data_IF_305887319992
#
_entry.id   IF_305887319992
#
_cell.length_a   1.000
_cell.length_b   1.000
_cell.length_c   1.000
_cell.angle_alpha   90.00
_cell.angle_beta   90.00
_cell.angle_gamma   90.00
#
_symmetry.space_group_name_H-M   'P 1'
#
loop_
_entity.id
_entity.type
_entity.pdbx_description
1 polymer ?
#
# COMPACT_ATOMS: atom_id res chain seq x y z
N UNK A 1 25.06 1.10 -1.17
CA UNK A 1 24.93 0.59 0.60
C UNK A 1 23.66 -0.29 0.58
N UNK A 2 23.61 -1.70 1.10
CA UNK A 2 21.91 -2.42 1.27
C UNK A 2 22.03 -2.04 2.48
N UNK A 3 20.95 -2.16 3.39
CA UNK A 3 20.27 -2.06 4.59
C UNK A 3 20.70 -3.19 5.06
N UNK A 4 20.72 -3.00 6.37
CA UNK A 4 21.12 -3.95 6.74
C UNK A 4 19.65 -5.19 7.85
N UNK A 5 19.11 -4.14 7.93
CA UNK A 5 17.33 -4.35 8.35
C UNK A 5 16.16 -4.27 7.30
N UNK A 6 15.05 -5.12 7.26
CA UNK A 6 13.70 -4.77 6.26
C UNK A 6 12.63 -5.04 7.51
N UNK A 7 11.45 -4.81 6.81
CA UNK A 7 10.19 -4.55 7.29
C UNK A 7 9.64 -6.29 7.15
N UNK A 8 10.17 -7.37 6.89
CA UNK A 8 9.79 -8.53 6.82
C UNK A 8 8.74 -8.88 5.22
N UNK A 9 8.53 -10.06 5.33
CA UNK A 9 7.58 -10.40 4.43
C UNK A 9 6.52 -9.32 4.06
N UNK A 10 6.16 -9.28 2.78
CA UNK A 10 4.99 -8.37 2.05
C UNK A 10 3.87 -9.91 2.29
N UNK A 11 2.98 -9.36 2.50
CA UNK A 11 1.77 -9.58 2.63
C UNK A 11 0.48 -10.48 1.61
N UNK A 12 0.96 -9.95 -0.22
CA UNK A 12 0.17 -10.01 -0.51
C UNK A 12 -1.07 -9.17 -1.29
N UNK A 13 -1.34 -9.19 -2.46
CA UNK A 13 -2.34 -8.23 -3.35
C UNK A 13 -1.96 -7.28 -3.99
N UNK A 14 -2.69 -5.79 -4.80
CA UNK A 14 -2.33 -5.39 -5.53
C UNK A 14 -0.45 -4.66 -5.32
N UNK A 15 0.01 -4.82 -5.98
CA UNK A 15 1.36 -4.08 -6.08
C UNK A 15 1.14 -2.64 -5.97
N UNK A 16 2.51 -2.02 -5.23
CA UNK A 16 2.07 -0.28 -5.70
C UNK A 16 3.50 0.50 -4.70
N UNK A 17 2.98 1.69 -5.38
CA UNK A 17 4.66 2.44 -4.77
C UNK A 17 4.37 3.33 -3.78
N UNK A 18 4.47 4.25 -3.04
CA UNK A 18 4.63 5.14 -2.43
C UNK A 18 5.93 6.10 -2.28
N UNK A 19 5.76 7.49 -3.23
CA UNK A 19 6.46 8.46 -2.57
C UNK A 19 6.68 9.15 -1.85
N UNK A 20 7.63 9.29 -1.58
CA UNK A 20 8.00 10.32 0.43
C UNK A 20 8.69 11.12 -0.73
N UNK A 21 9.14 12.47 -0.03
CA UNK A 21 9.54 13.20 0.30
C UNK A 21 9.81 13.87 1.96
N UNK A 22 11.55 14.21 2.00
CA UNK A 22 11.43 14.50 3.47
C UNK A 22 12.29 16.11 3.01
N UNK A 23 12.15 17.32 4.23
CA UNK A 23 12.44 18.12 3.66
C UNK A 23 13.70 18.31 3.46
N UNK A 24 14.47 17.72 2.13
CA UNK A 24 16.30 18.23 1.94
C UNK A 24 16.06 19.31 0.72
N UNK A 25 16.99 19.61 0.72
CA UNK A 25 17.40 20.98 -0.12
C UNK A 25 18.17 20.26 -0.74
N UNK A 26 17.60 19.98 -2.47
CA UNK A 26 18.16 19.03 -3.20
C UNK A 26 19.33 20.07 -3.98
N UNK A 27 19.89 21.34 -3.51
CA UNK A 27 21.04 21.78 -3.61
C UNK A 27 22.40 21.73 -3.50
N UNK A 28 22.00 20.85 -1.99
CA UNK A 28 23.24 20.61 -0.82
C UNK A 28 23.20 18.81 -0.58
N UNK A 29 21.92 18.58 -0.60
CA UNK A 29 21.54 17.09 -0.49
C UNK A 29 22.17 15.94 -1.42
N UNK A 30 22.58 15.26 -1.46
CA UNK A 30 22.80 13.80 -2.44
C UNK A 30 21.98 12.98 -2.04
N UNK A 31 21.84 11.57 -2.86
CA UNK A 31 20.63 10.76 -2.70
C UNK A 31 21.46 9.79 -2.03
N UNK A 32 22.73 9.82 -2.09
CA UNK A 32 24.04 9.16 -1.28
C UNK A 32 23.42 9.29 0.80
N UNK A 33 23.66 10.38 0.58
CA UNK A 33 23.54 11.41 2.17
C UNK A 33 22.25 10.73 2.83
N UNK A 34 20.61 11.15 2.01
CA UNK A 34 19.62 10.68 2.57
C UNK A 34 19.74 9.53 2.83
N UNK A 35 20.38 7.89 1.92
CA UNK A 35 20.48 6.88 1.85
C UNK A 35 21.00 6.56 3.19
N UNK A 36 22.14 6.90 4.02
CA UNK A 36 22.99 7.02 4.82
C UNK A 36 22.36 7.18 5.84
N UNK A 37 21.48 8.84 6.08
CA UNK A 37 21.01 8.95 7.36
C UNK A 37 19.44 8.23 7.19
N UNK A 38 18.60 7.58 6.21
CA UNK A 38 17.78 6.18 6.24
C UNK A 38 18.23 4.95 7.61
N UNK A 39 19.47 5.29 6.86
CA UNK A 39 20.39 3.40 7.48
C UNK A 39 20.04 3.86 9.12
N UNK A 40 20.97 5.27 9.49
CA UNK A 40 21.59 5.61 10.51
C UNK A 40 19.69 5.58 11.53
N UNK A 41 18.83 5.95 10.81
CA UNK A 41 17.50 5.85 11.48
C UNK A 41 16.89 4.66 11.75
N UNK A 42 17.17 3.85 11.17
CA UNK A 42 16.97 2.38 10.47
C UNK A 42 15.16 2.60 10.15
N UNK A 43 15.28 3.39 9.31
CA UNK A 43 14.13 3.53 7.89
C UNK A 43 13.88 3.47 6.73
N UNK A 44 15.44 2.62 6.03
CA UNK A 44 15.34 2.01 4.97
C UNK A 44 14.06 2.04 4.07
N UNK A 45 13.84 2.69 2.89
CA UNK A 45 13.79 2.99 1.55
C UNK A 45 13.52 1.57 0.59
N UNK A 46 13.68 1.54 -0.12
CA UNK A 46 14.05 0.30 -1.24
C UNK A 46 14.50 1.17 -2.25
N UNK A 47 14.23 2.44 -2.44
CA UNK A 47 15.24 3.65 -3.35
C UNK A 47 15.48 5.34 -2.88
N UNK A 48 16.45 5.29 -2.94
CA UNK A 48 16.91 7.09 -2.67
C UNK A 48 16.73 7.39 -4.27
N UNK A 49 16.37 8.78 -4.53
CA UNK A 49 15.70 8.83 -5.39
C UNK A 49 16.57 10.78 -5.56
N UNK A 50 17.43 11.08 -6.32
CA UNK A 50 17.75 12.74 -6.30
C UNK A 50 16.94 12.97 -8.09
N UNK A 51 16.28 13.71 -8.14
CA UNK A 51 15.55 13.79 -9.35
C UNK A 51 16.15 15.03 -10.10
N UNK A 52 17.04 16.04 -9.91
CA UNK A 52 17.89 16.59 -10.26
C UNK A 52 19.02 15.63 -11.35
N UNK A 53 20.22 15.20 -10.21
CA UNK A 53 20.97 14.47 -10.73
C UNK A 53 20.84 13.48 -11.53
N UNK A 54 19.87 12.84 -11.38
CA UNK A 54 19.34 10.96 -11.03
C UNK A 54 20.29 10.04 -10.71
N UNK A 55 20.41 10.77 -9.42
CA UNK A 55 21.68 9.76 -8.75
C UNK A 55 20.06 8.70 -7.50
N UNK A 56 20.45 7.45 -8.15
CA UNK A 56 19.22 6.25 -7.43
C UNK A 56 20.44 5.36 -6.20
N UNK A 57 20.43 5.47 -5.40
CA UNK A 57 20.74 4.21 -4.22
C UNK A 57 19.66 3.32 -4.02
N UNK A 58 19.68 2.20 -4.53
CA UNK A 58 18.94 1.00 -4.07
C UNK A 58 19.39 0.44 -2.14
N UNK A 59 18.48 0.69 -1.02
CA UNK A 59 18.78 0.02 0.17
C UNK A 59 18.09 -0.88 0.33
N UNK A 60 17.23 -1.37 -0.39
CA UNK A 60 16.48 -3.17 -0.16
C UNK A 60 15.91 -3.33 -1.70
N UNK A 61 15.85 -4.96 -1.57
CA UNK A 61 15.07 -5.63 -2.76
C UNK A 61 13.93 -5.29 -2.49
N UNK A 62 13.10 -4.78 -3.28
CA UNK A 62 11.68 -4.63 -4.04
C UNK A 62 10.80 -6.16 -3.37
N UNK A 63 11.32 -7.19 -3.08
CA UNK A 63 10.60 -8.37 -2.61
C UNK A 63 10.50 -8.68 -0.91
N UNK A 64 11.12 -7.70 -0.52
CA UNK A 64 11.40 -7.29 1.02
C UNK A 64 10.27 -5.97 1.03
N UNK A 65 9.77 -6.02 2.87
CA UNK A 65 9.09 -4.61 2.84
C UNK A 65 10.16 -3.63 3.76
N UNK A 66 10.03 -2.48 3.32
CA UNK A 66 11.08 -1.47 3.39
C UNK A 66 10.46 -1.31 5.08
N UNK A 67 11.07 0.24 5.88
CA UNK A 67 10.55 0.78 6.78
C UNK A 67 10.04 2.26 6.75
N UNK A 68 10.36 2.71 5.69
CA UNK A 68 10.11 4.03 5.19
C UNK A 68 8.77 4.79 6.27
N UNK A 69 7.36 3.81 5.70
CA UNK A 69 5.87 4.05 5.99
C UNK A 69 5.74 3.69 7.48
N UNK A 70 6.60 2.44 8.12
CA UNK A 70 6.43 1.78 9.39
C UNK A 70 5.54 0.94 9.32
N UNK A 71 5.59 -0.32 10.37
CA UNK A 71 4.53 -1.16 10.84
C UNK A 71 3.97 -1.70 9.90
N UNK A 72 2.64 -2.06 9.84
CA UNK A 72 2.16 -3.50 8.93
C UNK A 72 2.03 -2.90 7.16
N UNK A 73 1.79 -1.41 6.94
CA UNK A 73 1.77 -0.71 6.06
C UNK A 73 2.86 -1.30 4.75
N UNK A 74 3.79 -0.85 5.17
CA UNK A 74 5.17 -1.31 4.42
C UNK A 74 5.27 -2.43 3.47
N UNK A 75 4.22 -3.54 4.26
CA UNK A 75 3.98 -5.08 3.95
C UNK A 75 3.36 -5.31 2.97
N UNK A 76 2.02 -4.41 2.91
CA UNK A 76 0.60 -4.37 2.17
C UNK A 76 0.97 -4.49 0.46
N UNK A 77 0.57 -5.60 -0.14
CA UNK A 77 0.81 -5.93 -2.08
C UNK A 77 1.88 -7.19 -2.07
N UNK A 78 1.17 -7.37 -3.37
CA UNK A 78 2.35 -8.59 -3.45
C UNK A 78 3.90 -7.17 -3.70
N UNK A 79 3.76 -6.42 -3.89
CA UNK A 79 5.27 -5.35 -3.50
C UNK A 79 4.38 -4.54 -3.13
N UNK A 80 5.33 -3.41 -2.22
CA UNK A 80 5.26 -2.64 -1.71
C UNK A 80 6.41 -0.96 -1.53
N UNK A 81 6.72 -0.82 -3.06
CA UNK A 81 7.99 0.08 -3.54
C UNK A 81 7.55 1.42 -2.37
N UNK A 82 9.09 2.01 -1.71
CA UNK A 82 8.74 3.19 -0.93
C UNK A 82 10.09 3.60 -1.60
N UNK A 83 9.32 4.56 -1.77
CA UNK A 83 10.97 6.20 -2.76
C UNK A 83 10.71 6.99 -1.97
N UNK A 84 11.89 7.19 -1.46
CA UNK A 84 12.59 8.36 -0.80
C UNK A 84 13.18 9.80 -1.91
N UNK A 85 12.55 10.61 -2.21
CA UNK A 85 12.96 11.53 -2.96
C UNK A 85 13.96 12.46 -2.25
N UNK A 86 14.90 12.96 -3.01
CA UNK A 86 15.52 14.29 -2.70
C UNK A 86 14.59 15.67 -2.86
N UNK A 87 14.04 16.32 -2.10
CA UNK A 87 13.31 17.62 -2.35
C UNK A 87 12.43 17.90 -1.17
N UNK A 88 11.53 18.60 -1.57
CA UNK A 88 10.71 18.96 -0.48
C UNK A 88 8.89 18.84 -0.68
N UNK A 89 8.25 18.70 0.55
CA UNK A 89 6.93 19.22 0.39
C UNK A 89 6.52 20.61 -0.74
N UNK A 90 6.66 21.61 -0.18
CA UNK A 90 6.37 22.96 -0.35
C UNK A 90 7.03 23.37 -1.95
N UNK A 91 7.79 22.48 -2.65
CA UNK A 91 8.51 22.69 -3.90
C UNK A 91 8.41 20.96 -4.51
N UNK A 92 7.29 20.64 -4.50
CA UNK A 92 7.25 19.55 -5.21
C UNK A 92 8.48 18.89 -6.44
N UNK A 93 8.95 17.56 -6.28
CA UNK A 93 10.04 17.32 -7.46
C UNK A 93 9.59 17.52 -8.98
N UNK A 94 8.41 17.07 -9.13
CA UNK A 94 8.08 17.14 -10.17
C UNK A 94 8.00 18.47 -11.17
N UNK A 95 8.79 19.40 -10.44
CA UNK A 95 9.08 20.71 -10.93
C UNK A 95 10.54 20.79 -11.46
N UNK A 96 11.54 19.93 -11.06
CA UNK A 96 12.73 19.44 -11.73
C UNK A 96 12.70 18.59 -13.48
N UNK A 97 14.27 18.42 -13.00
CA UNK A 97 14.31 17.65 -14.84
C UNK A 97 13.59 16.25 -14.64
N UNK A 98 13.60 15.75 -13.28
CA UNK A 98 13.01 14.51 -13.35
C UNK A 98 13.88 13.11 -13.67
N UNK A 99 15.30 13.67 -14.20
CA UNK A 99 16.10 12.63 -14.32
C UNK A 99 16.58 10.96 -13.88
N UNK A 100 15.97 9.82 -14.86
CA UNK A 100 15.92 9.18 -14.27
C UNK A 100 14.69 8.25 -13.61
N UNK A 101 13.56 9.13 -14.12
CA UNK A 101 12.13 8.61 -13.59
C UNK A 101 11.93 7.60 -14.25
N UNK A 102 12.12 7.04 -15.81
CA UNK A 102 11.87 6.69 -16.08
C UNK A 102 12.51 5.18 -16.32
N UNK A 103 13.54 5.33 -15.55
CA UNK A 103 13.94 3.71 -15.28
C UNK A 103 13.32 3.69 -14.33
N UNK A 104 12.93 4.33 -13.32
CA UNK A 104 12.24 3.92 -11.99
C UNK A 104 11.20 3.47 -12.03
N UNK A 105 9.89 4.01 -13.31
CA UNK A 105 8.59 3.67 -13.33
C UNK A 105 8.74 2.19 -14.22
N UNK A 106 9.76 2.25 -15.41
CA UNK A 106 10.03 0.63 -15.93
C UNK A 106 10.66 -0.47 -15.08
N UNK A 107 11.21 -0.35 -13.37
CA UNK A 107 11.42 -0.88 -13.10
C UNK A 107 9.80 -1.74 -12.02
N UNK A 108 9.48 -0.28 -12.05
CA UNK A 108 7.91 -0.60 -11.28
C UNK A 108 6.95 -1.67 -12.10
N UNK A 109 7.31 -1.12 -13.31
CA UNK A 109 6.24 -1.78 -14.10
C UNK A 109 6.63 -3.44 -14.49
N UNK A 110 7.92 -3.66 -14.33
CA UNK A 110 8.17 -4.82 -14.05
C UNK A 110 7.88 -5.85 -12.71
N UNK A 111 7.68 -5.16 -11.95
CA UNK A 111 7.11 -5.45 -10.87
C UNK A 111 5.55 -5.31 -10.86
N UNK A 112 5.05 -4.83 -11.55
CA UNK A 112 3.38 -4.78 -11.82
C UNK A 112 3.09 -3.79 -11.16
N UNK A 113 3.56 -2.78 -10.75
CA UNK A 113 2.74 -1.51 -10.15
C UNK A 113 2.03 -0.84 -11.54
N UNK A 114 0.94 -1.07 -11.37
CA UNK A 114 -0.01 -0.22 -12.22
C UNK A 114 -0.21 1.38 -12.68
N UNK A 115 0.69 2.14 -13.54
CA UNK A 115 0.64 3.41 -13.94
C UNK A 115 -0.75 4.17 -13.79
N UNK A 116 -1.17 3.93 -12.75
CA UNK A 116 -2.58 5.02 -12.06
C UNK A 116 -2.26 5.51 -10.78
N UNK A 117 -3.29 6.29 -10.37
CA UNK A 117 -3.34 6.71 -8.65
C UNK A 117 -4.58 6.95 -8.62
N UNK A 118 -4.91 5.55 -7.32
CA UNK A 118 -6.09 5.65 -7.21
C UNK A 118 -6.98 6.52 -6.60
N UNK A 119 -6.00 7.41 -5.39
CA UNK A 119 -6.18 8.33 -4.72
C UNK A 119 -6.45 9.94 -5.38
N UNK A 120 -5.73 9.71 -6.52
CA UNK A 120 -6.16 10.76 -7.11
C UNK A 120 -4.78 11.72 -7.28
N UNK A 121 -4.17 12.75 -7.75
CA UNK A 121 -2.82 13.04 -7.69
C UNK A 121 -2.67 13.97 -5.94
N UNK A 122 -1.52 13.66 -5.53
CA UNK A 122 -1.31 13.73 -4.18
C UNK A 122 -1.97 15.43 -3.62
N UNK A 123 -2.62 16.38 -3.23
CA UNK A 123 -2.42 17.35 -3.20
C UNK A 123 -0.95 18.30 -3.22
N UNK A 124 -1.29 19.84 -3.44
CA UNK A 124 0.10 20.84 -2.45
C UNK A 124 -0.03 20.80 -1.13
N UNK A 125 0.81 21.24 -0.57
CA UNK A 125 1.16 22.09 1.18
C UNK A 125 0.48 23.38 0.44
N UNK A 126 -0.58 23.42 1.80
CA UNK A 126 -1.22 22.90 2.70
C UNK A 126 -2.00 22.27 3.06
N UNK A 127 -2.55 22.00 1.69
CA UNK A 127 -3.93 20.89 1.72
C UNK A 127 -3.72 19.48 1.95
N UNK A 128 -2.12 18.84 1.21
CA UNK A 128 -1.85 17.56 1.82
C UNK A 128 -1.92 17.18 3.25
N UNK A 129 -1.96 17.93 4.37
CA UNK A 129 -2.35 17.64 5.11
C UNK A 129 -3.51 16.87 5.95
N UNK A 130 -5.04 17.68 4.98
CA UNK A 130 -5.99 17.26 4.69
C UNK A 130 -6.32 16.34 3.98
N UNK A 131 -5.35 15.65 2.88
CA UNK A 131 -5.38 14.47 1.68
C UNK A 131 -6.64 13.22 2.73
N UNK A 132 -7.60 12.80 1.76
CA UNK A 132 -8.17 12.34 2.02
C UNK A 132 -7.27 10.61 2.42
N UNK A 133 -7.62 9.61 2.94
CA UNK A 133 -6.45 8.51 3.78
C UNK A 133 -7.11 7.22 3.57
N UNK A 134 -8.19 7.04 2.25
CA UNK A 134 -9.05 5.78 2.29
C UNK A 134 -8.32 4.40 1.89
N UNK A 135 -8.51 3.27 2.52
CA UNK A 135 -8.38 2.34 2.88
C UNK A 135 -8.38 1.42 1.09
N UNK A 136 -9.64 1.63 1.16
CA UNK A 136 -10.49 1.51 -0.45
C UNK A 136 -9.44 1.85 -1.56
N UNK A 137 -9.10 2.91 -1.80
CA UNK A 137 -8.08 3.38 -2.95
C UNK A 137 -6.87 2.63 -2.93
N UNK A 138 -6.41 3.01 -1.18
CA UNK A 138 -5.20 1.92 -1.18
C UNK A 138 -5.03 0.48 -1.82
N UNK A 139 -6.30 -0.43 -1.31
CA UNK A 139 -6.54 -1.69 -1.89
C UNK A 139 -6.38 -1.69 -3.51
N UNK A 140 -6.43 -1.08 -3.60
CA UNK A 140 -6.34 -1.02 -5.35
C UNK A 140 -4.91 -1.12 -5.79
N UNK A 141 -4.06 -0.38 -5.24
CA UNK A 141 -2.56 -0.31 -5.13
C UNK A 141 -2.21 0.42 -7.05
N UNK A 142 -1.37 0.79 -7.36
CA UNK A 142 -0.54 1.73 -7.93
C UNK A 142 0.41 2.59 -7.34
N UNK A 143 -0.01 3.96 -7.75
CA UNK A 143 0.90 5.23 -7.60
C UNK A 143 0.06 6.17 -6.33
N UNK A 144 1.09 5.97 -5.10
CA UNK A 144 0.73 6.91 -4.40
C UNK A 144 1.49 7.99 -3.64
N UNK A 145 1.33 9.18 -2.99
CA UNK A 145 2.19 10.05 -2.01
C UNK A 145 1.77 9.42 -0.59
N UNK A 146 2.90 9.82 -0.19
CA UNK A 146 2.89 9.67 1.39
C UNK A 146 1.60 10.24 2.25
N UNK A 147 0.55 11.47 1.54
CA UNK A 147 0.17 11.97 2.32
C UNK A 147 -1.27 10.96 2.32
N UNK A 148 -1.96 10.48 1.13
CA UNK A 148 -2.43 9.60 0.65
C UNK A 148 -2.29 8.16 1.27
N UNK A 149 -1.51 7.46 2.33
CA UNK A 149 -1.07 6.22 2.74
C UNK A 149 -2.41 6.28 4.16
N UNK A 150 -3.12 4.96 4.23
CA UNK A 150 -3.95 4.92 5.27
C UNK A 150 -2.82 5.43 6.62
N UNK A 151 -3.91 5.84 7.53
CA UNK A 151 -2.61 5.86 9.06
C UNK A 151 -1.64 6.75 8.93
N UNK A 152 -1.13 7.62 7.77
CA UNK A 152 0.04 8.07 7.71
C UNK A 152 -0.13 9.60 7.74
N UNK A 153 -0.04 10.26 8.93
CA UNK A 153 0.57 11.64 8.83
C UNK A 153 1.60 12.51 8.49
N UNK A 154 1.62 12.23 7.34
CA UNK A 154 2.61 13.29 6.32
C UNK A 154 2.08 13.65 5.52
N UNK A 155 2.66 14.88 4.77
CA UNK A 155 2.15 16.10 3.83
C UNK A 155 2.48 15.24 2.47
N UNK A 156 4.11 14.81 2.63
CA UNK A 156 4.55 14.64 1.23
C UNK A 156 3.78 13.59 0.47
N UNK A 157 4.25 13.95 -0.69
CA UNK A 157 5.03 14.41 -1.58
C UNK A 157 4.97 15.99 -1.77
N UNK A 158 3.80 16.47 -1.51
CA UNK A 158 3.12 17.83 -2.11
C UNK A 158 2.64 17.53 -3.29
N UNK A 159 2.13 18.58 -4.29
CA UNK A 159 1.53 18.85 -5.13
C UNK A 159 2.47 18.65 -6.46
N UNK A 160 2.77 16.97 -6.53
CA UNK A 160 3.71 16.52 -7.39
C UNK A 160 2.85 16.39 -8.78
N UNK A 161 3.08 16.49 -10.14
CA UNK A 161 2.40 16.36 -11.33
C UNK A 161 2.88 14.83 -11.48
N UNK A 162 1.69 13.97 -11.63
CA UNK A 162 1.64 13.03 -12.15
C UNK A 162 1.91 12.36 -12.73
N UNK A 163 1.55 13.48 -14.34
CA UNK A 163 1.34 12.98 -15.08
C UNK A 163 2.79 12.89 -16.08
N UNK A 164 3.99 13.76 -15.22
CA UNK A 164 5.30 13.46 -15.55
C UNK A 164 5.69 12.48 -14.81
N UNK A 165 5.13 11.59 -14.19
CA UNK A 165 6.21 10.51 -13.35
C UNK A 165 5.48 9.09 -14.04
N UNK A 166 3.90 9.12 -14.34
CA UNK A 166 3.54 7.73 -14.84
C UNK A 166 2.98 7.98 -16.52
N UNK A 167 3.14 9.15 -17.18
CA UNK A 167 2.99 9.30 -18.35
C UNK A 167 1.69 10.12 -18.86
N UNK A 168 1.35 10.97 -20.03
CA UNK A 168 0.59 11.49 -20.51
C UNK A 168 -0.74 10.63 -19.88
N UNK A 169 -1.34 9.14 -20.55
CA UNK A 169 -2.17 8.56 -20.54
C UNK A 169 -2.62 8.06 -19.30
N UNK A 170 -1.63 8.69 -18.15
CA UNK A 170 -2.26 8.21 -16.37
C UNK A 170 -3.48 9.04 -16.25
N UNK A 171 -4.25 7.55 -15.84
CA UNK A 171 -5.83 8.02 -16.01
C UNK A 171 -5.59 8.52 -14.33
N UNK A 172 -6.51 10.17 -14.46
CA UNK A 172 -6.30 10.84 -13.13
C UNK A 172 -7.34 10.85 -12.73
N UNK A 173 -7.77 9.97 -11.68
CA UNK A 173 -9.25 10.09 -10.77
C UNK A 173 -9.40 11.96 -10.47
N UNK A 174 -10.91 11.90 -10.57
CA UNK A 174 -11.30 13.40 -10.37
C UNK A 174 -10.76 13.96 -8.80
N UNK A 175 -10.01 15.20 -9.16
CA UNK A 175 -9.74 15.43 -8.10
C UNK A 175 -11.20 15.72 -7.47
N UNK A 176 -11.33 15.87 -5.86
CA UNK A 176 -12.56 16.07 -4.92
C UNK A 176 -12.53 17.62 -4.87
N UNK A 177 -13.66 17.96 -6.17
CA UNK A 177 -13.73 19.78 -5.77
C UNK A 177 -14.11 19.80 -4.03
N UNK A 178 -13.69 21.24 -3.83
CA UNK A 178 -13.58 21.62 -2.07
C UNK A 178 -14.96 21.48 -2.16
N UNK A 179 -15.76 21.14 -0.91
CA UNK A 179 -17.12 21.53 -0.87
C UNK A 179 -17.13 22.82 -0.45
N UNK A 180 -17.98 23.72 -1.12
CA UNK A 180 -18.48 24.69 -0.69
C UNK A 180 -19.21 24.65 0.64
N UNK A 181 -18.76 26.16 1.76
CA UNK A 181 -20.19 25.59 3.11
C UNK A 181 -21.05 25.86 3.12
N UNK A 182 -21.66 24.95 3.28
CA UNK A 182 -23.38 25.38 3.07
C UNK A 182 -24.11 24.84 1.93
N UNK A 183 -23.83 23.71 0.68
CA UNK A 183 -24.93 22.96 0.22
C UNK A 183 -25.39 22.11 1.27
N UNK A 184 -27.02 22.35 1.09
CA UNK A 184 -27.37 21.15 1.78
C UNK A 184 -27.74 19.96 1.22
N UNK A 185 -27.50 18.91 2.30
CA UNK A 185 -27.66 18.11 1.75
C UNK A 185 -28.82 17.58 1.57
N UNK A 186 -28.95 17.48 -0.44
CA UNK A 186 -30.38 16.80 -1.08
C UNK A 186 -30.91 15.20 -0.20
N UNK A 187 -31.74 15.33 0.45
CA UNK A 187 -32.33 14.47 0.72
C UNK A 187 -31.91 12.94 -0.36
N UNK A 188 -31.83 12.25 0.43
CA UNK A 188 -31.17 10.46 0.18
C UNK A 188 -32.33 9.96 -0.32
N UNK A 189 -32.81 9.80 -1.64
CA UNK A 189 -33.51 8.90 -2.23
C UNK A 189 -33.52 7.50 -1.63
N UNK A 190 -33.93 7.05 -0.76
CA UNK A 190 -33.71 5.35 -0.53
C UNK A 190 -34.46 4.57 -1.49
N UNK A 191 -33.62 3.87 -2.54
CA UNK A 191 -34.65 3.38 -3.21
C UNK A 191 -35.49 2.76 -2.49
N UNK A 192 -36.97 1.79 -2.87
CA UNK A 192 -38.03 0.97 -3.16
C UNK A 192 -37.27 -0.39 -2.88
N UNK A 193 -36.88 -0.92 -1.85
CA UNK A 193 -36.75 -2.61 -1.52
C UNK A 193 -37.96 -3.02 -2.63
N UNK A 194 -37.64 -3.83 -3.66
CA UNK A 194 -38.40 -4.45 -4.29
C UNK A 194 -38.61 -5.77 -3.63
N UNK A 195 -39.82 -5.78 -3.22
CA UNK A 195 -40.04 -6.70 -2.24
C UNK A 195 -40.27 -8.42 -3.42
N UNK A 196 -39.51 -9.27 -3.62
CA UNK A 196 -39.60 -10.57 -4.51
C UNK A 196 -40.66 -11.73 -2.93
N UNK A 197 -41.76 -11.91 -4.41
CA UNK A 197 -42.37 -13.08 -3.34
C UNK A 197 -41.62 -14.18 -2.59
N UNK A 198 -42.20 -14.09 -1.28
CA UNK A 198 -42.12 -15.54 -0.50
C UNK A 198 -42.31 -16.90 -1.52
N UNK A 199 -41.28 -17.34 -1.12
CA UNK A 199 -41.57 -19.14 -1.70
C UNK A 199 -41.65 -19.68 -0.65
N UNK A 200 -43.03 -20.17 -0.34
CA UNK A 200 -43.70 -20.65 1.07
C UNK A 200 -42.31 -21.94 1.30
N UNK A 201 -41.72 -21.55 2.65
CA UNK A 201 -40.60 -23.12 3.11
C UNK A 201 -41.93 -23.54 3.99
N UNK A 202 -41.63 -24.90 3.58
CA UNK A 202 -42.75 -25.97 4.71
C UNK A 202 -42.08 -25.97 5.97
N UNK A 203 -42.59 -26.52 7.00
CA UNK A 203 -42.43 -26.41 8.28
C UNK A 203 -40.88 -27.16 9.09
N UNK A 204 -40.57 -26.86 9.42
CA UNK A 204 -39.08 -27.81 10.49
C UNK A 204 -40.05 -28.76 11.35
N UNK A 205 -40.12 -29.75 10.69
CA UNK A 205 -40.30 -31.35 11.65
C UNK A 205 -39.58 -31.34 12.73
N UNK A 206 -40.07 -31.31 14.19
CA UNK A 206 -38.98 -31.50 15.26
C UNK A 206 -39.30 -33.38 15.61
N UNK A 207 -38.20 -33.66 14.96
CA UNK A 207 -37.29 -34.85 15.72
C UNK A 207 -35.81 -35.16 15.46
N UNK A 208 -35.11 -34.92 16.92
CA UNK A 208 -33.51 -35.24 16.86
C UNK A 208 -33.56 -36.77 16.12
N UNK A 209 -32.40 -37.50 15.23
CA UNK A 209 -32.20 -38.52 14.51
C UNK A 209 -31.83 -39.61 15.77
N UNK A 210 -31.97 -40.67 16.12
CA UNK A 210 -30.87 -41.11 16.96
C UNK A 210 -30.17 -41.82 17.27
N UNK A 211 -28.90 -41.07 18.20
CA UNK A 211 -27.76 -41.82 18.26
C UNK A 211 -27.66 -43.27 17.94
N UNK A 212 -26.48 -42.99 17.06
CA UNK A 212 -25.78 -44.60 17.11
C UNK A 212 -25.02 -45.10 17.76
N UNK A 213 -25.46 -45.92 18.90
CA UNK A 213 -24.54 -46.37 19.95
C UNK A 213 -23.31 -47.05 19.90
N UNK A 214 -22.88 -47.42 20.85
CA UNK A 214 -21.40 -47.29 21.38
C UNK A 214 -20.53 -48.32 20.02
N UNK A 215 -19.90 -48.34 19.45
CA UNK A 215 -19.38 -49.59 19.04
C UNK A 215 -18.16 -49.83 19.97
N UNK A 216 -18.47 -51.70 20.15
CA UNK A 216 -17.66 -52.41 21.32
C UNK A 216 -15.84 -52.03 20.46
N UNK A 217 -15.75 -51.61 21.68
CA UNK A 217 -14.05 -51.55 21.28
C UNK A 217 -13.65 -52.92 20.82
N UNK A 218 -12.54 -53.02 20.03
CA UNK A 218 -12.36 -54.68 20.03
C UNK A 218 -10.81 -54.81 20.89
N UNK A 219 -10.72 -56.40 21.05
CA UNK A 219 -9.80 -56.52 22.26
C UNK A 219 -8.50 -56.64 21.42
N UNK A 220 -7.64 -55.59 22.00
CA UNK A 220 -6.35 -55.69 22.08
C UNK A 220 -5.21 -56.78 21.96
N UNK A 221 -4.55 -57.41 20.52
CA UNK A 221 -3.84 -58.44 20.96
C UNK A 221 -2.58 -58.41 22.08
N UNK A 222 -2.81 -59.45 22.96
CA UNK A 222 -1.50 -59.25 23.11
C UNK A 222 -0.63 -59.88 22.64
N UNK A 223 0.74 -59.43 23.00
CA UNK A 223 2.15 -60.04 22.18
C UNK A 223 2.13 -61.15 23.45
N UNK A 224 2.70 -62.41 23.45
CA UNK A 224 3.28 -63.56 24.21
C UNK A 224 4.68 -63.09 23.92
N UNK A 225 5.49 -62.52 24.93
CA UNK A 225 6.57 -62.88 24.80
C UNK A 225 7.36 -64.03 24.99
N UNK A 226 8.26 -64.74 24.53
CA UNK A 226 9.37 -65.94 24.75
C UNK A 226 10.31 -65.49 25.18
N UNK A 227 11.03 -65.32 26.34
CA UNK A 227 11.78 -66.53 27.19
C UNK A 227 13.19 -66.51 26.81
N UNK A 228 14.12 -66.19 27.42
CA UNK A 228 15.56 -66.62 27.40
C UNK A 228 15.84 -67.69 26.57
N UNK A 229 17.13 -67.73 25.38
CA UNK A 229 18.57 -68.29 25.88
C UNK A 229 19.60 -67.59 25.59
#
# INVERSE_FOLDING_TARGET
>A
MPAPNDGGALRGGAPRVVWCAEEHDPHTVSARSVAADLLKENRPAHLVWHPGTGEIVQLLPITRAARLLGGALGREGRVCAQIMVVGQSRSPFTGSLLTGVEAIVQWLDAWGVARRWPAGPPLPSPQSYHAPRSRKDWARGGHYGASQVPLLDRPDPGGIDVRRITGPDTPVAPIPKPRLPGAPAGPRLVAPRTRTPETVRPAPSDAPPPRPGPLHSAPEPVPVGPLSN
#
